data_IF_809009101721
#
_entry.id   IF_809009101721
#
_cell.length_a   1.000
_cell.length_b   1.000
_cell.length_c   1.000
_cell.angle_alpha   90.00
_cell.angle_beta   90.00
_cell.angle_gamma   90.00
#
_symmetry.space_group_name_H-M   'P 1'
#
loop_
_entity.id
_entity.type
_entity.pdbx_description
1 polymer ?
#
# COMPACT_ATOMS: atom_id res chain seq x y z
N UNK A 1 5.77 -2.00 4.81
CA UNK A 1 4.16 -1.49 4.54
C UNK A 1 3.86 -1.82 2.94
N UNK A 2 2.42 -1.91 3.12
CA UNK A 2 1.64 -2.18 1.85
C UNK A 2 2.03 -1.10 0.79
N UNK A 3 2.98 -1.63 -0.23
CA UNK A 3 3.06 -0.99 -1.86
C UNK A 3 1.85 -1.16 -2.50
N UNK A 4 1.07 0.26 -2.35
CA UNK A 4 -0.12 0.53 -3.25
C UNK A 4 0.00 1.25 -4.04
N UNK A 5 -0.62 1.45 -5.52
CA UNK A 5 -0.69 2.45 -6.50
C UNK A 5 -2.21 2.66 -6.12
N UNK A 6 -2.08 3.63 -5.70
CA UNK A 6 -3.59 4.89 -5.92
C UNK A 6 -3.70 5.14 -7.19
N UNK A 7 -4.88 4.87 -8.20
CA UNK A 7 -5.81 5.28 -9.39
C UNK A 7 -6.59 6.16 -8.72
N UNK A 8 -6.87 7.07 -9.21
CA UNK A 8 -7.95 8.37 -9.06
C UNK A 8 -8.49 8.48 -10.16
N UNK A 9 -9.99 8.14 -9.84
CA UNK A 9 -11.14 8.47 -10.48
C UNK A 9 -12.46 9.06 -10.16
N UNK A 10 -12.88 9.98 -10.83
CA UNK A 10 -14.36 10.78 -10.84
C UNK A 10 -15.15 9.74 -11.26
N UNK A 11 -16.44 10.05 -9.95
CA UNK A 11 -17.14 9.30 -10.48
C UNK A 11 -18.85 9.92 -9.79
N UNK A 12 -20.02 9.61 -10.60
CA UNK A 12 -20.99 10.13 -9.50
C UNK A 12 -21.39 9.20 -8.65
N UNK A 13 -22.43 9.78 -7.85
CA UNK A 13 -22.81 8.86 -7.00
C UNK A 13 -23.79 8.03 -6.87
N UNK A 14 -23.84 7.65 -8.27
CA UNK A 14 -24.97 6.84 -8.61
C UNK A 14 -24.15 5.69 -8.91
N UNK A 15 -22.78 5.73 -9.30
CA UNK A 15 -21.90 4.56 -9.95
C UNK A 15 -21.75 4.03 -7.77
N UNK A 16 -21.75 4.65 -7.09
CA UNK A 16 -21.31 3.82 -5.46
C UNK A 16 -22.05 3.15 -5.17
N UNK A 17 -23.43 3.73 -5.47
CA UNK A 17 -25.04 3.05 -4.96
C UNK A 17 -25.24 1.76 -6.22
N UNK A 18 -24.35 1.68 -7.26
CA UNK A 18 -24.59 0.18 -8.12
C UNK A 18 -23.80 -0.49 -7.63
N UNK A 19 -22.34 -0.34 -7.09
CA UNK A 19 -21.40 -0.83 -6.90
C UNK A 19 -21.65 -1.21 -5.55
N UNK A 20 -22.90 -0.93 -4.64
CA UNK A 20 -22.83 -1.31 -3.27
C UNK A 20 -21.20 -1.08 -2.36
N UNK A 21 -21.21 0.39 -2.69
CA UNK A 21 -19.77 1.27 -1.93
C UNK A 21 -20.52 2.23 -1.05
N UNK A 22 -19.78 2.04 0.17
CA UNK A 22 -19.90 3.08 1.21
C UNK A 22 -19.66 4.07 0.78
N UNK A 23 -20.11 5.24 0.53
CA UNK A 23 -19.41 6.69 0.39
C UNK A 23 -18.75 7.25 1.46
N UNK A 24 -17.29 7.47 1.43
CA UNK A 24 -16.37 8.06 2.14
C UNK A 24 -15.51 6.91 3.16
N UNK A 25 -15.70 5.33 2.72
CA UNK A 25 -15.36 4.87 3.34
C UNK A 25 -14.24 4.07 2.58
N UNK A 26 -13.39 3.25 2.92
CA UNK A 26 -12.94 2.07 2.57
C UNK A 26 -13.17 0.52 2.12
N UNK A 27 -13.28 -0.04 1.11
CA UNK A 27 -13.51 -1.51 1.38
C UNK A 27 -12.25 -1.92 0.83
N UNK A 28 -11.78 -2.90 1.45
CA UNK A 28 -11.32 -4.20 0.79
C UNK A 28 -11.75 -5.24 0.13
N UNK A 29 -11.29 -5.42 -1.04
CA UNK A 29 -11.51 -6.44 -2.03
C UNK A 29 -10.79 -7.40 -2.22
N UNK A 30 -10.95 -8.72 -1.68
CA UNK A 30 -10.54 -9.67 -1.71
C UNK A 30 -10.24 -10.79 -3.30
N UNK A 31 -11.09 -10.26 -4.25
CA UNK A 31 -11.16 -11.26 -5.35
C UNK A 31 -11.22 -10.31 -6.77
N UNK A 32 -9.85 -10.56 -7.12
CA UNK A 32 -9.52 -10.05 -8.49
C UNK A 32 -10.05 -9.56 -9.62
N UNK A 33 -11.25 -10.82 -9.71
CA UNK A 33 -12.35 -10.60 -10.89
C UNK A 33 -13.06 -9.54 -10.49
N UNK A 34 -13.45 -9.36 -9.35
CA UNK A 34 -14.30 -8.42 -8.77
C UNK A 34 -13.63 -6.97 -9.03
N UNK A 35 -12.26 -6.79 -8.84
CA UNK A 35 -11.71 -5.60 -8.54
C UNK A 35 -11.31 -5.56 -9.93
N UNK A 36 -11.01 -6.01 -11.06
CA UNK A 36 -10.91 -5.76 -12.96
C UNK A 36 -12.21 -5.32 -13.25
N UNK A 37 -13.32 -6.31 -13.25
CA UNK A 37 -14.56 -5.85 -13.23
C UNK A 37 -14.38 -4.12 -12.83
N UNK A 38 -14.79 -3.98 -11.68
CA UNK A 38 -14.51 -2.26 -11.14
C UNK A 38 -14.24 -1.20 -11.98
N UNK A 39 -12.54 -1.86 -12.28
CA UNK A 39 -11.49 -1.19 -12.70
C UNK A 39 -11.68 -0.41 -14.26
N UNK A 40 -12.37 -1.91 -14.33
CA UNK A 40 -12.64 -1.40 -16.41
C UNK A 40 -14.12 -0.70 -16.90
N UNK A 41 -14.99 -0.12 -15.24
CA UNK A 41 -15.79 0.30 -15.96
C UNK A 41 -15.65 1.87 -15.24
N UNK A 42 -14.38 2.48 -15.14
CA UNK A 42 -13.69 3.39 -14.38
C UNK A 42 -12.96 4.08 -15.83
N UNK A 43 -12.85 5.63 -15.85
CA UNK A 43 -11.82 6.28 -16.31
C UNK A 43 -10.96 7.00 -15.39
N UNK A 44 -9.81 6.49 -15.84
CA UNK A 44 -8.82 6.81 -15.31
C UNK A 44 -8.43 8.33 -15.20
N UNK A 45 -8.22 9.54 -14.49
CA UNK A 45 -7.95 10.24 -14.28
C UNK A 45 -6.14 10.33 -14.17
N UNK A 46 -5.43 9.96 -13.03
CA UNK A 46 -4.43 9.85 -12.65
C UNK A 46 -3.93 8.57 -12.14
N UNK A 47 -2.83 8.03 -11.96
CA UNK A 47 -2.38 7.22 -10.85
C UNK A 47 -0.87 7.61 -10.37
N UNK A 48 -0.61 7.46 -9.03
CA UNK A 48 0.85 7.83 -8.61
C UNK A 48 0.38 6.37 -7.41
N UNK A 49 2.14 6.70 -6.70
CA UNK A 49 2.22 5.37 -5.71
C UNK A 49 1.70 6.30 -4.48
N UNK A 50 0.98 5.43 -3.89
CA UNK A 50 0.33 5.45 -2.68
C UNK A 50 0.45 4.73 -1.35
N UNK A 51 -0.27 4.45 -0.48
CA UNK A 51 -0.37 3.24 0.53
C UNK A 51 -0.24 4.27 1.49
N UNK A 52 -0.18 3.69 2.62
CA UNK A 52 -0.24 4.94 4.24
C UNK A 52 0.98 5.01 4.64
N UNK A 53 1.84 4.52 4.92
CA UNK A 53 3.29 4.18 5.47
C UNK A 53 3.63 5.09 4.37
N UNK A 54 3.27 4.90 3.50
CA UNK A 54 4.52 5.35 1.77
C UNK A 54 4.62 6.90 1.88
N UNK A 55 3.05 7.18 2.25
CA UNK A 55 2.79 8.16 2.40
C UNK A 55 3.23 9.88 2.91
N UNK A 56 3.54 8.83 4.17
CA UNK A 56 3.92 9.24 5.41
C UNK A 56 5.48 9.49 5.67
N UNK A 57 6.35 8.18 4.83
CA UNK A 57 7.56 8.55 4.60
C UNK A 57 8.11 9.71 3.62
N UNK A 58 7.42 9.41 2.32
CA UNK A 58 7.16 10.84 1.05
C UNK A 58 7.53 11.99 1.85
N UNK A 59 6.33 12.47 2.81
CA UNK A 59 6.26 13.66 4.25
C UNK A 59 7.65 13.96 4.40
N UNK A 60 7.87 12.79 5.37
CA UNK A 60 9.53 12.66 6.15
C UNK A 60 10.31 13.07 5.10
N UNK A 61 10.31 12.64 3.93
CA UNK A 61 12.03 12.72 2.70
C UNK A 61 11.55 14.22 2.67
N UNK A 62 10.32 14.72 2.32
CA UNK A 62 10.21 16.02 1.89
C UNK A 62 10.72 17.10 3.05
N UNK A 63 11.01 16.74 4.26
CA UNK A 63 11.35 17.45 4.89
C UNK A 63 12.88 17.35 5.53
N UNK A 64 13.62 16.68 4.37
CA UNK A 64 14.98 16.52 4.70
C UNK A 64 15.41 15.22 5.19
N UNK A 65 14.80 14.12 5.66
CA UNK A 65 15.34 13.13 6.03
C UNK A 65 15.53 11.89 5.37
N UNK A 66 16.14 11.11 5.68
CA UNK A 66 16.91 10.03 5.24
C UNK A 66 16.09 9.05 5.42
N UNK A 67 15.11 8.60 4.10
CA UNK A 67 13.82 7.33 4.81
C UNK A 67 14.37 6.09 3.32
N UNK A 68 13.76 5.05 4.05
CA UNK A 68 13.50 4.05 2.93
C UNK A 68 12.11 3.57 2.95
N UNK A 69 11.93 2.54 2.35
CA UNK A 69 10.67 1.47 2.10
C UNK A 69 10.92 0.46 2.33
N UNK A 70 10.31 -0.54 2.51
CA UNK A 70 10.33 -1.89 2.52
C UNK A 70 8.54 -2.49 1.63
N UNK A 71 8.18 -2.72 0.82
CA UNK A 71 7.13 -3.29 0.45
C UNK A 71 7.08 -4.20 -1.12
N UNK A 72 6.03 -5.27 -0.95
CA UNK A 72 6.12 -6.03 -1.92
C UNK A 72 5.93 -5.41 -3.47
N UNK A 73 5.86 -5.20 -4.57
CA UNK A 73 5.34 -5.08 -5.75
C UNK A 73 5.68 -6.19 -6.60
N UNK A 74 5.22 -6.12 -7.62
CA UNK A 74 5.04 -7.37 -9.16
C UNK A 74 5.80 -6.60 -9.89
N UNK A 75 6.61 -7.22 -11.20
CA UNK A 75 7.36 -6.51 -12.42
C UNK A 75 6.13 -6.52 -13.35
N UNK A 76 5.22 -5.40 -13.05
CA UNK A 76 4.07 -4.77 -13.73
C UNK A 76 3.89 -3.49 -14.27
N UNK A 77 3.59 -2.71 -14.87
CA UNK A 77 3.58 -1.72 -15.53
C UNK A 77 3.21 -0.81 -13.99
N UNK A 78 2.30 -1.20 -12.71
CA UNK A 78 2.20 -0.46 -11.66
C UNK A 78 3.27 -0.16 -10.62
N UNK A 79 3.96 -1.46 -10.95
CA UNK A 79 5.40 -1.83 -9.78
C UNK A 79 6.11 -0.64 -10.10
N UNK A 80 6.51 -0.74 -11.55
CA UNK A 80 7.35 0.40 -12.04
C UNK A 80 7.07 1.93 -11.69
N UNK A 81 5.70 2.08 -11.79
CA UNK A 81 4.96 3.35 -11.50
C UNK A 81 5.14 3.39 -9.98
N UNK A 82 5.05 2.84 -9.19
CA UNK A 82 5.42 2.80 -7.76
C UNK A 82 6.94 3.10 -7.42
N UNK A 83 7.76 1.89 -7.96
CA UNK A 83 9.28 1.99 -8.00
C UNK A 83 9.56 3.64 -8.21
N UNK A 84 9.33 4.29 -9.69
CA UNK A 84 9.73 5.83 -9.84
C UNK A 84 8.90 6.55 -8.86
N UNK A 85 8.00 6.59 -8.51
CA UNK A 85 7.53 7.12 -7.84
C UNK A 85 8.16 8.16 -6.18
N UNK A 86 8.49 6.63 -5.87
CA UNK A 86 9.24 6.52 -4.90
C UNK A 86 10.63 7.66 -4.66
N UNK A 87 11.08 7.23 -5.95
CA UNK A 87 12.41 7.16 -6.13
C UNK A 87 12.34 8.76 -6.82
N UNK A 88 11.27 9.57 -7.13
CA UNK A 88 11.14 10.71 -7.57
C UNK A 88 10.70 12.17 -5.77
N UNK A 89 11.06 11.24 -4.73
CA UNK A 89 10.51 11.72 -3.46
C UNK A 89 11.43 11.67 -2.49
N UNK A 90 12.79 10.79 -3.25
CA UNK A 90 14.33 10.65 -2.67
C UNK A 90 13.58 9.44 -1.59
N UNK A 91 12.74 8.63 -1.59
CA UNK A 91 12.56 7.38 -0.91
C UNK A 91 13.31 6.41 -1.44
N UNK A 92 14.42 5.69 -0.87
CA UNK A 92 15.38 4.42 -0.77
C UNK A 92 14.27 3.24 -0.89
N UNK A 93 13.87 3.02 -1.89
CA UNK A 93 13.10 1.27 -2.03
C UNK A 93 14.25 -0.02 -1.83
N UNK A 94 13.91 -0.81 -0.72
CA UNK A 94 14.59 -2.20 -0.30
C UNK A 94 13.78 -3.11 -1.00
N UNK A 95 13.34 -3.82 -1.86
CA UNK A 95 13.00 -4.64 -2.69
C UNK A 95 13.44 -4.82 -4.39
N UNK A 96 13.51 -6.07 -4.43
CA UNK A 96 13.40 -6.46 -5.77
C UNK A 96 12.39 -6.96 -6.32
N UNK A 97 11.81 -6.31 -7.35
CA UNK A 97 10.57 -6.71 -7.60
C UNK A 97 10.93 -7.94 -8.62
N UNK A 98 9.84 -8.90 -8.69
CA UNK A 98 9.74 -10.36 -9.28
C UNK A 98 8.70 -10.67 -9.85
N UNK A 99 8.55 -11.00 -10.99
CA UNK A 99 7.39 -11.76 -11.72
C UNK A 99 6.59 -12.29 -10.71
N UNK A 100 5.78 -11.85 -10.92
CA UNK A 100 4.92 -12.56 -9.47
C UNK A 100 3.59 -13.39 -9.64
N UNK A 101 2.63 -13.96 -9.33
CA UNK A 101 1.27 -14.43 -10.01
C UNK A 101 0.08 -13.51 -9.54
N UNK A 102 0.24 -12.70 -8.80
CA UNK A 102 -0.64 -11.02 -8.01
C UNK A 102 -0.18 -10.07 -8.65
N UNK A 103 -0.77 -9.39 -8.93
CA UNK A 103 -0.65 -8.09 -9.52
C UNK A 103 -0.24 -6.95 -8.44
N UNK A 104 0.02 -6.27 -8.97
CA UNK A 104 1.03 -5.03 -7.66
C UNK A 104 -0.73 -4.33 -6.94
N UNK A 105 -0.03 -4.23 -5.66
CA UNK A 105 -1.37 -3.55 -5.21
C UNK A 105 -1.99 -2.37 -5.66
N UNK A 106 -3.31 -1.95 -5.10
CA UNK A 106 -4.06 -0.61 -6.22
C UNK A 106 -4.96 -0.41 -5.58
N UNK A 107 -5.11 1.13 -4.60
CA UNK A 107 -6.19 1.66 -4.37
C UNK A 107 -7.24 1.92 -5.24
N UNK A 108 -8.33 1.89 -5.90
CA UNK A 108 -9.40 2.33 -6.45
C UNK A 108 -9.64 4.16 -5.75
N UNK A 109 -9.36 5.17 -5.63
CA UNK A 109 -9.73 6.48 -5.33
C UNK A 109 -10.88 7.11 -6.18
N UNK A 110 -12.26 7.00 -5.25
CA UNK A 110 -13.31 7.36 -6.17
C UNK A 110 -13.71 8.64 -5.75
N UNK A 111 -13.40 9.83 -6.47
CA UNK A 111 -13.75 10.96 -6.02
C UNK A 111 -15.05 11.29 -6.37
N UNK A 112 -16.49 11.93 -5.99
CA UNK A 112 -17.71 11.93 -6.30
C UNK A 112 -17.48 13.86 -6.60
N UNK A 113 -18.54 14.44 -6.59
CA UNK A 113 -18.42 15.48 -6.65
C UNK A 113 -18.39 16.79 -6.00
N UNK A 114 -18.73 16.42 -5.06
CA UNK A 114 -18.68 16.99 -3.57
C UNK A 114 -17.56 17.15 -2.82
N UNK A 115 -16.83 16.36 -3.41
CA UNK A 115 -14.94 16.05 -3.15
C UNK A 115 -15.02 15.10 -2.34
N UNK A 116 -15.41 14.54 -1.74
CA UNK A 116 -15.58 12.78 -0.50
C UNK A 116 -14.84 12.08 -1.77
N UNK A 117 -14.19 11.03 -0.57
CA UNK A 117 -13.29 9.93 -1.62
C UNK A 117 -13.77 8.52 -0.90
N UNK A 118 -13.47 7.25 -1.52
CA UNK A 118 -14.14 6.35 -1.55
C UNK A 118 -13.28 5.38 -2.18
N UNK A 119 -12.71 4.21 -1.31
CA UNK A 119 -11.63 3.81 -1.65
C UNK A 119 -11.89 2.34 -1.54
N UNK A 120 -11.45 1.85 -3.01
CA UNK A 120 -11.28 0.68 -2.82
C UNK A 120 -10.22 -0.48 -3.27
N UNK A 121 -9.96 -0.86 -2.75
CA UNK A 121 -8.59 -1.54 -2.15
C UNK A 121 -8.12 -3.28 -2.62
N UNK A 122 -7.73 -3.60 -3.75
CA UNK A 122 -6.89 -4.73 -3.52
C UNK A 122 -5.29 -4.98 -3.46
N UNK A 123 -5.20 -5.96 -2.57
CA UNK A 123 -3.88 -5.75 -2.12
C UNK A 123 -2.96 -6.13 -3.05
N UNK A 124 -3.30 -7.15 -3.70
CA UNK A 124 -2.24 -8.07 -4.59
C UNK A 124 -1.41 -8.81 -4.14
N UNK A 125 -0.04 -8.55 -4.65
CA UNK A 125 1.11 -8.92 -3.92
C UNK A 125 1.60 -8.33 -2.51
N UNK A 126 1.28 -7.46 -3.01
CA UNK A 126 2.05 -6.28 -1.39
C UNK A 126 1.24 -7.05 0.35
N UNK A 127 0.13 -7.76 0.25
CA UNK A 127 -0.07 -8.40 1.52
C UNK A 127 0.29 -9.74 1.60
N UNK A 128 1.21 -9.94 0.36
CA UNK A 128 1.85 -11.48 0.23
C UNK A 128 3.75 -11.14 0.87
N UNK A 129 3.85 -9.89 1.33
CA UNK A 129 4.95 -10.21 2.45
C UNK A 129 5.16 -11.17 3.18
N UNK A 130 6.87 -11.18 2.89
CA UNK A 130 7.20 -12.35 3.68
C UNK A 130 8.71 -12.26 4.47
N UNK A 131 9.33 -12.91 5.22
CA UNK A 131 10.49 -12.49 5.99
C UNK A 131 12.18 -12.52 5.09
N UNK A 132 12.02 -13.76 3.71
CA UNK A 132 12.65 -13.16 2.22
C UNK A 132 12.84 -12.38 2.06
N UNK A 133 11.88 -11.28 1.66
CA UNK A 133 11.18 -9.57 1.38
C UNK A 133 12.38 -8.46 2.10
N UNK A 134 12.43 -9.27 3.53
CA UNK A 134 13.02 -7.93 4.50
C UNK A 134 14.55 -8.40 4.33
N UNK A 135 15.01 -7.32 3.68
CA UNK A 135 16.27 -6.54 3.70
C UNK A 135 17.06 -6.29 5.15
N UNK A 136 17.75 -7.21 6.07
CA UNK A 136 17.93 -6.89 7.35
C UNK A 136 19.24 -6.15 7.35
N UNK A 137 19.51 -5.46 6.32
CA UNK A 137 21.17 -4.63 6.02
C UNK A 137 20.32 -3.07 6.00
N UNK A 138 19.22 -2.84 5.64
CA UNK A 138 18.31 -1.51 5.38
C UNK A 138 17.88 -1.55 6.92
N UNK A 139 17.75 -2.54 7.68
CA UNK A 139 17.27 -2.14 8.98
C UNK A 139 18.31 -1.51 10.04
N UNK A 140 19.22 -2.83 10.13
CA UNK A 140 20.59 -2.29 11.28
C UNK A 140 21.00 -1.01 10.72
N UNK A 141 20.91 -0.54 9.77
CA UNK A 141 21.35 0.86 9.46
C UNK A 141 20.28 2.19 9.34
N UNK A 142 18.88 1.92 10.07
CA UNK A 142 18.07 2.67 9.98
C UNK A 142 17.84 3.14 11.53
N UNK A 143 17.77 4.14 12.15
CA UNK A 143 17.13 4.25 13.28
C UNK A 143 15.98 3.79 14.14
N UNK A 144 14.85 4.08 13.32
CA UNK A 144 13.95 3.36 13.61
C UNK A 144 13.50 3.32 12.47
N UNK A 145 12.63 1.90 12.89
CA UNK A 145 11.43 1.08 11.78
C UNK A 145 9.90 1.63 11.95
N UNK A 146 9.15 1.79 10.83
CA UNK A 146 8.10 1.59 11.36
C UNK A 146 7.36 1.04 10.65
N UNK A 147 6.38 0.60 11.67
CA UNK A 147 5.00 -1.11 11.02
C UNK A 147 3.83 -0.42 10.84
N UNK A 148 2.95 -1.02 10.29
CA UNK A 148 2.05 -0.82 9.93
C UNK A 148 0.72 -1.88 9.66
N UNK A 149 -0.10 -1.43 10.74
CA UNK A 149 -1.51 -2.62 11.03
C UNK A 149 -1.83 -3.16 10.42
N UNK A 150 -2.01 -2.49 8.96
CA UNK A 150 -2.45 -3.12 7.78
C UNK A 150 -1.81 -4.35 7.16
N UNK A 151 -0.63 -5.05 7.74
CA UNK A 151 0.31 -6.16 7.78
C UNK A 151 0.44 -6.43 8.35
N UNK A 152 -0.40 -6.31 9.50
CA UNK A 152 -0.23 -7.27 10.93
C UNK A 152 -1.24 -8.09 10.76
N UNK A 153 -1.36 -9.59 9.75
CA UNK A 153 -2.19 -10.37 9.43
C UNK A 153 -0.80 -12.08 9.57
N UNK A 154 -2.13 -12.57 10.44
CA UNK A 154 -1.49 -13.93 10.68
C UNK A 154 -0.62 -15.16 9.12
N UNK A 155 0.18 -15.91 9.95
CA UNK A 155 1.41 -16.43 8.50
C UNK A 155 2.42 -15.40 8.02
N UNK A 156 2.75 -15.40 6.76
CA UNK A 156 3.83 -14.89 6.45
C UNK A 156 4.04 -13.22 6.53
N UNK A 157 3.28 -12.47 6.59
CA UNK A 157 3.13 -10.86 6.67
C UNK A 157 3.90 -10.93 8.47
N UNK A 158 2.85 -11.85 9.47
CA UNK A 158 3.80 -11.56 10.75
C UNK A 158 4.89 -12.39 10.55
N UNK A 159 5.41 -12.88 9.94
CA UNK A 159 6.66 -13.82 9.79
C UNK A 159 8.05 -12.25 9.56
N UNK A 160 7.64 -11.89 8.53
CA UNK A 160 8.30 -11.08 7.90
C UNK A 160 8.19 -9.45 9.15
N UNK A 161 7.25 -9.53 10.20
CA UNK A 161 7.23 -8.51 11.01
C UNK A 161 8.39 -8.67 12.36
N UNK A 162 8.45 -10.03 12.72
CA UNK A 162 8.51 -10.83 13.86
C UNK A 162 10.35 -10.52 13.24
N UNK A 163 10.76 -10.76 12.05
CA UNK A 163 11.89 -10.81 11.83
C UNK A 163 12.90 -9.06 11.34
N UNK A 164 11.86 -8.35 11.22
CA UNK A 164 11.91 -6.76 11.15
C UNK A 164 12.36 -6.41 12.42
N UNK A 165 11.18 -6.60 13.68
CA UNK A 165 11.48 -6.14 15.20
C UNK A 165 12.60 -6.74 15.23
N UNK A 166 12.91 -8.04 14.81
CA UNK A 166 14.44 -8.58 15.70
C UNK A 166 16.01 -8.12 15.33
N UNK A 167 15.51 -6.89 14.52
CA UNK A 167 16.82 -6.59 13.49
C UNK A 167 16.65 -5.05 13.13
N UNK A 168 15.44 -4.64 14.17
CA UNK A 168 15.50 -2.85 14.14
C UNK A 168 16.52 -2.63 15.49
N UNK A 169 16.79 -1.08 15.36
CA UNK A 169 17.43 -0.63 16.76
C UNK A 169 16.45 -0.33 17.80
N UNK A 170 15.17 0.64 16.91
CA UNK A 170 14.01 1.14 17.57
C UNK A 170 12.98 0.61 17.01
N UNK A 171 11.78 0.80 16.78
CA UNK A 171 10.47 -0.11 16.60
C UNK A 171 9.40 1.10 16.60
N UNK A 172 8.47 1.92 16.23
CA UNK A 172 7.26 2.43 16.10
C UNK A 172 6.42 1.62 15.03
N UNK A 173 4.77 1.53 15.60
CA UNK A 173 4.07 1.21 15.06
C UNK A 173 2.30 1.93 14.98
N UNK A 174 2.25 1.87 13.79
CA UNK A 174 0.45 2.80 13.89
C UNK A 174 -0.04 1.43 13.86
N UNK A 175 -1.27 1.37 14.47
CA UNK A 175 -2.07 0.53 14.65
C UNK A 175 -3.17 0.58 13.19
N UNK A 176 -3.16 1.72 12.59
CA UNK A 176 -3.48 1.75 11.11
C UNK A 176 -4.91 1.89 11.20
N UNK A 177 -5.84 1.17 10.72
CA UNK A 177 -7.25 1.20 10.74
C UNK A 177 -8.19 0.42 12.52
N UNK A 178 -9.28 1.26 12.57
CA UNK A 178 -10.21 0.03 13.43
C UNK A 178 -10.35 -1.24 13.43
N UNK A 179 -10.46 -1.51 12.02
CA UNK A 179 -10.67 -2.96 11.35
C UNK A 179 -9.52 -3.57 11.80
N UNK A 180 -8.33 -2.87 11.82
CA UNK A 180 -7.24 -4.00 11.62
C UNK A 180 -7.10 -4.48 13.71
N UNK A 181 -7.03 -3.19 14.61
CA UNK A 181 -7.44 -3.45 15.84
C UNK A 181 -8.69 -4.53 16.36
N UNK A 182 -9.98 -4.19 15.71
CA UNK A 182 -10.70 -5.16 16.10
C UNK A 182 -10.63 -6.74 15.49
N UNK A 183 -9.94 -6.84 15.02
CA UNK A 183 -8.96 -8.21 14.17
C UNK A 183 -8.39 -8.98 14.88
N UNK A 184 -6.91 -8.19 15.84
CA UNK A 184 -6.39 -8.36 16.30
C UNK A 184 -6.28 -8.46 17.76
#
# INVERSE_FOLDING_TARGET
GNAIVDVICKVEEDFLIQNNLSKGNMKLIFDENEFKKLLSSLKIEKTISGGSIANSIVGLSQKGNKVGFIGKITDDDLGEKYEIGLKKENVKYFYSKQKEKLPTGTCLILITPDSERTMCTYLGIAGKINENDIDVDALKNSEIIFLEGYLWDEGDPKKAFDKAISNANKVAMSLSDKFCVDRH
#
